data_IF_066648090809
#
_entry.id   IF_066648090809
#
_cell.length_a   1.000
_cell.length_b   1.000
_cell.length_c   1.000
_cell.angle_alpha   90.00
_cell.angle_beta   90.00
_cell.angle_gamma   90.00
#
_symmetry.space_group_name_H-M   'P 1'
#
loop_
_entity.id
_entity.type
_entity.pdbx_description
1 polymer ?
#
# COMPACT_ATOMS: atom_id res chain seq x y z
N UNK A 1 -2.65 21.31 40.81
CA UNK A 1 -2.78 22.13 40.06
C UNK A 1 -1.70 21.74 39.03
N UNK A 2 -2.04 22.15 37.98
CA UNK A 2 -1.64 21.52 36.81
C UNK A 2 0.10 21.60 36.54
N UNK A 3 0.66 20.45 35.98
CA UNK A 3 1.84 20.90 35.19
C UNK A 3 1.89 19.94 33.78
N UNK A 4 1.38 20.97 33.25
CA UNK A 4 1.28 20.54 31.62
C UNK A 4 2.74 20.33 30.92
N UNK A 5 3.09 18.72 30.63
CA UNK A 5 4.28 18.46 30.08
C UNK A 5 3.92 18.74 28.37
N UNK A 6 4.42 19.70 28.14
CA UNK A 6 4.11 19.96 26.67
C UNK A 6 5.14 18.93 26.31
N UNK A 7 4.67 17.53 25.62
CA UNK A 7 5.11 16.98 24.73
C UNK A 7 5.09 18.04 22.68
N UNK A 8 6.27 18.14 22.68
CA UNK A 8 6.99 17.98 21.39
C UNK A 8 6.11 17.66 20.48
N UNK A 9 5.39 18.40 19.51
CA UNK A 9 4.73 18.36 18.61
C UNK A 9 6.19 17.80 17.75
N UNK A 10 5.96 16.63 17.66
CA UNK A 10 6.68 15.88 16.37
C UNK A 10 6.01 16.51 14.62
N UNK A 11 6.70 17.39 14.51
CA UNK A 11 6.76 17.89 13.05
C UNK A 11 7.00 17.04 12.60
N UNK A 12 6.36 16.01 12.01
CA UNK A 12 6.17 14.42 11.18
C UNK A 12 6.41 15.46 9.79
N UNK A 13 7.34 15.82 9.27
CA UNK A 13 7.48 16.21 7.84
C UNK A 13 6.52 15.63 7.02
N UNK A 14 5.46 16.52 6.40
CA UNK A 14 4.86 15.73 5.28
C UNK A 14 5.40 15.15 3.87
N UNK A 15 5.52 13.75 4.86
CA UNK A 15 5.72 12.64 3.17
C UNK A 15 4.70 12.96 2.94
N UNK A 16 4.56 13.83 1.84
CA UNK A 16 2.76 13.88 0.71
C UNK A 16 3.02 12.86 0.08
N UNK A 17 1.65 12.04 0.94
CA UNK A 17 1.09 10.74 0.44
C UNK A 17 0.38 11.87 -1.00
N UNK A 18 0.31 11.60 -2.17
CA UNK A 18 -0.53 12.09 -3.37
C UNK A 18 -1.64 11.26 -2.98
N UNK A 19 -2.58 12.60 -2.40
CA UNK A 19 -3.74 11.90 -1.75
C UNK A 19 -4.81 11.95 -3.39
N UNK A 20 -5.71 11.27 -3.45
CA UNK A 20 -6.54 10.68 -4.23
C UNK A 20 -6.45 11.43 -5.45
N UNK A 21 -5.97 11.63 -6.77
CA UNK A 21 -6.43 12.54 -7.85
C UNK A 21 -7.56 12.21 -8.20
N UNK A 22 -8.19 13.53 -9.08
CA UNK A 22 -9.71 13.13 -10.00
C UNK A 22 -9.04 11.85 -11.35
N UNK A 23 -9.94 10.90 -10.94
CA UNK A 23 -9.65 10.32 -12.26
C UNK A 23 -9.11 8.66 -11.19
N UNK A 24 -8.13 8.78 -10.27
CA UNK A 24 -8.15 6.90 -9.45
C UNK A 24 -8.89 6.34 -9.47
N UNK A 25 -8.52 5.25 -8.71
CA UNK A 25 -9.45 4.13 -8.26
C UNK A 25 -10.17 4.74 -7.04
N UNK A 26 -11.47 4.59 -6.83
CA UNK A 26 -11.62 4.98 -5.41
C UNK A 26 -11.02 4.36 -4.60
N UNK A 27 -11.17 4.58 -3.25
CA UNK A 27 -10.50 3.45 -2.10
C UNK A 27 -11.32 2.34 -1.57
N UNK A 28 -10.71 1.39 -1.66
CA UNK A 28 -11.37 0.05 -1.20
C UNK A 28 -11.58 0.45 0.39
N UNK A 29 -12.75 -0.66 0.30
CA UNK A 29 -12.87 -0.63 2.12
C UNK A 29 -12.87 -2.36 2.82
N UNK A 30 -12.35 -2.76 3.52
CA UNK A 30 -12.31 -4.21 4.49
C UNK A 30 -12.87 -3.77 5.63
N UNK A 31 -13.93 -4.83 5.26
CA UNK A 31 -15.13 -5.28 6.92
C UNK A 31 -14.49 -5.62 7.89
N UNK A 32 -14.24 -4.77 8.62
CA UNK A 32 -13.66 -5.78 10.11
C UNK A 32 -14.83 -7.00 10.06
N UNK A 33 -14.84 -8.42 10.33
CA UNK A 33 -15.66 -9.12 10.89
C UNK A 33 -15.98 -8.74 12.70
N UNK A 34 -17.10 -8.94 13.20
CA UNK A 34 -17.20 -8.74 14.38
C UNK A 34 -16.40 -9.76 15.32
N UNK A 35 -15.84 -11.12 14.70
CA UNK A 35 -15.50 -12.17 15.34
C UNK A 35 -13.96 -11.47 15.97
N UNK A 36 -13.31 -10.44 15.36
CA UNK A 36 -12.05 -10.16 15.69
C UNK A 36 -11.69 -8.82 16.22
N UNK A 37 -12.94 -8.50 16.12
CA UNK A 37 -13.16 -6.66 16.85
C UNK A 37 -12.50 -6.69 18.38
N UNK A 38 -12.80 -8.05 19.56
CA UNK A 38 -11.80 -7.72 20.37
C UNK A 38 -10.55 -7.93 20.27
N UNK A 39 -9.83 -8.99 19.36
CA UNK A 39 -8.36 -8.79 19.00
C UNK A 39 -7.87 -7.64 17.99
N UNK A 40 -7.51 -6.64 18.92
CA UNK A 40 -6.98 -4.91 18.75
C UNK A 40 -5.92 -5.05 17.53
N UNK A 41 -4.74 -6.28 18.02
CA UNK A 41 -3.59 -6.19 16.78
C UNK A 41 -4.41 -6.81 15.43
N UNK A 42 -4.87 -7.09 15.38
CA UNK A 42 -5.35 -7.64 14.23
C UNK A 42 -6.22 -6.55 13.30
N UNK A 43 -7.46 -6.18 14.30
CA UNK A 43 -8.07 -4.89 14.10
C UNK A 43 -7.16 -3.90 13.40
N UNK A 44 -6.34 -3.74 14.31
CA UNK A 44 -5.10 -2.58 13.34
C UNK A 44 -4.70 -3.04 11.84
N UNK A 45 -3.86 -4.21 12.45
CA UNK A 45 -3.81 -4.70 11.29
C UNK A 45 -3.94 -4.68 9.98
N UNK A 46 -5.37 -4.84 9.62
CA UNK A 46 -6.27 -5.09 8.48
C UNK A 46 -6.58 -3.81 7.99
N UNK A 47 -6.54 -2.55 9.57
CA UNK A 47 -7.12 -1.19 8.94
C UNK A 47 -5.61 -0.41 8.32
N UNK A 48 -4.59 -1.49 8.99
CA UNK A 48 -3.10 -0.87 8.49
C UNK A 48 -3.08 -1.21 6.86
N UNK A 49 -3.50 -2.36 6.78
CA UNK A 49 -3.05 -2.95 5.79
C UNK A 49 -4.55 -2.51 4.28
N UNK A 50 -5.37 -1.84 4.93
CA UNK A 50 -6.94 -1.10 4.10
C UNK A 50 -6.03 -0.23 3.54
N UNK A 51 -5.12 1.15 4.50
CA UNK A 51 -4.79 2.03 4.00
C UNK A 51 -3.31 1.76 3.05
N UNK A 52 -2.99 0.78 3.57
CA UNK A 52 -1.77 0.33 2.48
C UNK A 52 -1.67 0.13 1.09
N UNK A 53 -2.70 -0.45 0.96
CA UNK A 53 -3.57 -1.14 -0.54
C UNK A 53 -4.28 0.09 -1.24
N UNK A 54 -4.98 1.52 -0.45
CA UNK A 54 -4.89 2.25 -1.08
C UNK A 54 -4.16 2.96 -1.11
N UNK A 55 -2.98 3.59 -0.26
CA UNK A 55 -1.95 4.19 -0.90
C UNK A 55 -1.24 3.52 -1.91
N UNK A 56 -1.01 2.00 -1.83
CA UNK A 56 -0.12 1.24 -3.04
C UNK A 56 -1.04 1.72 -4.45
N UNK A 57 -2.25 1.64 -4.37
CA UNK A 57 -3.14 1.93 -5.73
C UNK A 57 -3.03 3.38 -6.32
N UNK A 58 -2.93 4.20 -5.13
CA UNK A 58 -2.36 5.62 -5.68
C UNK A 58 -0.93 5.92 -6.24
N UNK A 59 -0.13 5.14 -5.48
CA UNK A 59 1.32 5.44 -6.14
C UNK A 59 1.86 4.71 -7.37
N UNK A 60 0.61 3.71 -7.38
CA UNK A 60 0.56 2.78 -9.30
C UNK A 60 0.06 3.93 -10.22
N UNK A 61 -1.16 4.85 -10.13
CA UNK A 61 -1.72 5.40 -10.87
C UNK A 61 -0.56 6.42 -11.13
N UNK A 62 -0.24 7.04 -9.76
CA UNK A 62 0.79 8.06 -9.92
C UNK A 62 2.43 7.49 -11.19
N UNK A 63 2.44 6.27 -10.86
CA UNK A 63 3.54 6.12 -11.52
C UNK A 63 3.44 5.89 -12.63
N UNK A 64 2.01 5.48 -13.26
CA UNK A 64 1.62 5.30 -14.85
C UNK A 64 1.81 6.73 -15.32
N UNK A 65 0.86 7.71 -14.79
CA UNK A 65 1.14 8.68 -14.99
C UNK A 65 2.31 9.81 -15.32
N UNK A 66 3.47 9.38 -14.37
CA UNK A 66 4.92 9.93 -14.75
C UNK A 66 5.59 8.96 -15.88
N UNK A 67 5.07 7.76 -15.97
CA UNK A 67 5.24 6.92 -17.35
C UNK A 67 4.80 7.36 -18.50
N UNK A 68 3.54 8.04 -18.45
CA UNK A 68 2.65 7.91 -19.47
C UNK A 68 3.83 9.20 -20.76
N UNK A 69 4.34 9.91 -20.43
CA UNK A 69 5.30 10.66 -21.78
C UNK A 69 6.35 10.17 -22.22
N UNK A 70 6.45 8.58 -21.51
CA UNK A 70 7.96 7.58 -21.79
C UNK A 70 7.17 6.12 -22.76
N UNK A 71 6.06 5.94 -22.86
CA UNK A 71 5.25 5.07 -22.82
C UNK A 71 5.90 4.08 -24.49
N UNK A 72 5.86 5.20 -25.19
CA UNK A 72 6.81 4.80 -27.03
C UNK A 72 8.05 4.78 -27.05
N UNK A 73 8.69 5.42 -25.66
CA UNK A 73 10.26 5.32 -25.55
C UNK A 73 11.10 4.04 -26.26
N UNK A 74 11.39 3.80 -27.06
CA UNK A 74 12.71 2.11 -26.90
C UNK A 74 13.77 2.96 -25.89
N UNK A 75 13.78 1.95 -24.99
CA UNK A 75 15.21 2.13 -23.88
C UNK A 75 16.31 1.52 -24.39
N UNK A 76 16.72 1.06 -25.40
CA UNK A 76 17.76 0.52 -26.08
C UNK A 76 18.49 1.97 -26.64
N UNK A 77 17.38 2.45 -27.30
CA UNK A 77 17.68 4.00 -27.96
C UNK A 77 17.66 5.50 -27.31
N UNK A 78 17.10 5.36 -25.99
CA UNK A 78 16.60 6.54 -25.28
C UNK A 78 17.96 6.95 -24.70
N UNK A 79 18.10 7.86 -24.57
CA UNK A 79 19.48 9.20 -24.50
C UNK A 79 20.11 8.62 -22.98
N UNK A 80 20.73 9.32 -22.41
CA UNK A 80 21.63 8.61 -20.94
C UNK A 80 20.43 9.91 -20.00
N UNK A 81 19.82 11.34 -20.45
CA UNK A 81 18.93 11.64 -19.47
C UNK A 81 17.99 11.49 -19.52
N UNK A 82 17.03 10.55 -20.12
CA UNK A 82 16.11 9.73 -20.42
C UNK A 82 15.77 8.57 -19.71
N UNK A 83 17.39 8.21 -19.67
CA UNK A 83 17.54 6.77 -18.58
C UNK A 83 17.73 7.32 -17.34
N UNK A 84 17.93 8.27 -17.04
CA UNK A 84 18.27 8.84 -15.58
C UNK A 84 16.68 9.22 -14.88
N UNK A 85 15.80 9.83 -15.84
CA UNK A 85 14.55 10.51 -15.42
C UNK A 85 13.97 8.91 -14.83
N UNK A 86 13.38 8.10 -15.84
CA UNK A 86 12.85 6.88 -15.24
C UNK A 86 13.61 6.20 -13.98
N UNK A 87 14.65 6.14 -14.33
CA UNK A 87 15.48 5.71 -13.17
C UNK A 87 15.01 6.41 -11.87
N UNK A 88 14.64 7.98 -12.01
CA UNK A 88 13.97 8.62 -10.57
C UNK A 88 13.16 8.40 -10.37
N UNK A 89 12.07 8.14 -11.35
CA UNK A 89 10.43 7.92 -10.85
C UNK A 89 10.46 6.52 -10.58
N UNK A 90 11.32 5.20 -10.89
CA UNK A 90 11.30 4.14 -9.93
C UNK A 90 11.86 4.31 -8.93
N UNK A 91 12.51 5.09 -8.20
CA UNK A 91 13.58 5.16 -6.96
C UNK A 91 11.85 5.80 -6.01
N UNK A 92 11.31 6.97 -6.62
CA UNK A 92 10.42 7.61 -6.06
C UNK A 92 8.97 6.89 -5.71
N UNK A 93 8.86 6.32 -6.66
CA UNK A 93 7.71 5.17 -6.67
C UNK A 93 8.14 3.90 -5.21
N UNK A 94 9.21 3.27 -5.32
CA UNK A 94 9.85 2.56 -4.01
C UNK A 94 10.00 3.28 -3.04
N UNK A 95 10.16 4.83 -2.87
CA UNK A 95 10.42 5.35 -1.72
C UNK A 95 8.83 5.34 -1.17
N UNK A 96 7.96 5.91 -1.59
CA UNK A 96 6.62 6.10 -1.96
C UNK A 96 5.52 5.15 -1.35
N UNK A 97 6.25 3.95 -1.86
CA UNK A 97 5.11 2.70 -1.98
C UNK A 97 5.98 1.61 -0.45
N UNK A 98 6.84 2.19 0.06
CA UNK A 98 7.48 1.64 1.47
C UNK A 98 6.73 1.31 2.62
N UNK A 99 5.66 1.96 2.73
CA UNK A 99 4.20 1.93 3.28
C UNK A 99 3.88 0.68 3.48
N UNK A 100 3.41 -0.02 2.30
CA UNK A 100 2.82 -1.44 1.14
C UNK A 100 4.08 -2.43 2.41
N UNK A 101 5.25 -2.09 2.00
CA UNK A 101 5.97 -3.49 2.38
C UNK A 101 5.89 -3.57 3.82
N UNK A 102 6.02 -2.63 4.49
CA UNK A 102 5.84 -2.44 5.63
C UNK A 102 4.84 -3.36 6.55
N UNK A 103 3.28 -3.42 5.47
CA UNK A 103 2.44 -4.02 6.21
C UNK A 103 2.76 -5.40 5.62
N UNK A 104 3.20 -5.81 5.23
CA UNK A 104 3.76 -7.48 4.35
C UNK A 104 4.40 -7.82 5.41
N UNK A 105 6.02 -7.09 5.72
CA UNK A 105 6.08 -7.76 7.24
C UNK A 105 5.30 -7.91 8.48
N UNK A 106 4.67 -7.03 8.92
CA UNK A 106 3.63 -7.09 9.58
C UNK A 106 2.31 -8.51 9.91
N UNK A 107 2.12 -8.66 8.67
CA UNK A 107 1.18 -9.82 8.20
C UNK A 107 1.86 -11.08 8.57
N UNK A 108 3.52 -11.05 8.35
CA UNK A 108 3.80 -12.42 8.26
C UNK A 108 4.59 -12.35 9.75
N UNK A 109 4.93 -11.31 10.33
CA UNK A 109 5.11 -10.94 11.89
C UNK A 109 4.01 -11.82 12.66
N UNK A 110 2.47 -11.63 12.66
CA UNK A 110 1.60 -11.53 13.45
C UNK A 110 1.35 -13.15 13.18
N UNK A 111 1.43 -13.69 12.12
CA UNK A 111 0.99 -15.43 12.21
C UNK A 111 2.03 -16.09 12.67
N UNK A 112 3.43 -15.36 13.01
CA UNK A 112 4.60 -15.88 13.53
C UNK A 112 4.68 -16.18 14.97
N UNK A 113 4.30 -14.66 15.46
CA UNK A 113 4.11 -14.55 16.84
C UNK A 113 3.04 -15.62 17.28
N UNK A 114 1.97 -16.09 16.45
CA UNK A 114 1.00 -16.76 17.08
C UNK A 114 1.38 -18.58 16.79
N UNK A 115 2.24 -18.64 15.69
CA UNK A 115 2.70 -20.02 15.91
C UNK A 115 4.10 -20.13 16.91
N UNK A 116 4.50 -19.28 17.09
CA UNK A 116 5.61 -19.15 17.93
C UNK A 116 5.06 -19.30 19.73
N UNK A 117 3.92 -18.57 19.95
CA UNK A 117 3.24 -18.95 20.79
C UNK A 117 2.47 -20.40 21.25
N UNK A 118 2.45 -20.97 20.70
CA UNK A 118 1.59 -22.44 20.38
C UNK A 118 0.24 -22.34 20.62
N UNK A 119 -0.47 -20.79 19.75
CA UNK A 119 -2.08 -20.37 20.08
C UNK A 119 -2.14 -20.04 18.62
N UNK A 120 -2.60 -21.73 17.88
CA UNK A 120 -2.92 -21.58 16.43
C UNK A 120 -4.09 -20.07 16.55
N UNK A 121 -4.01 -19.30 15.01
CA UNK A 121 -4.86 -18.76 14.69
C UNK A 121 -5.95 -19.85 14.58
N UNK A 122 -7.37 -18.96 15.42
CA UNK A 122 -8.85 -19.40 15.01
C UNK A 122 -8.87 -19.34 13.43
N UNK A 123 -9.84 -20.25 12.94
CA UNK A 123 -10.35 -20.17 11.47
C UNK A 123 -10.82 -18.51 11.24
N UNK A 124 -11.72 -17.41 12.04
CA UNK A 124 -12.12 -16.41 12.04
C UNK A 124 -10.78 -15.21 12.22
N UNK A 125 -9.49 -15.80 12.39
CA UNK A 125 -8.44 -15.11 12.21
C UNK A 125 -7.81 -15.48 11.16
N UNK A 126 -8.02 -16.45 10.82
CA UNK A 126 -7.30 -16.67 9.14
C UNK A 126 -8.19 -16.49 8.36
N UNK A 127 -9.18 -16.23 8.56
CA UNK A 127 -10.51 -16.16 7.24
C UNK A 127 -10.49 -13.84 7.19
N UNK A 128 -10.28 -13.16 8.65
CA UNK A 128 -9.28 -12.15 8.04
C UNK A 128 -8.16 -11.93 7.76
N UNK A 129 -7.00 -12.62 7.61
CA UNK A 129 -5.74 -12.58 7.19
C UNK A 129 -6.44 -12.66 5.70
N UNK A 130 -6.97 -13.44 5.02
CA UNK A 130 -7.60 -14.34 3.89
C UNK A 130 -8.42 -13.04 2.98
N UNK A 131 -8.77 -12.10 3.65
CA UNK A 131 -9.44 -10.71 3.37
C UNK A 131 -8.61 -10.10 3.08
N UNK A 132 -7.89 -9.39 3.87
CA UNK A 132 -6.41 -8.96 3.46
C UNK A 132 -5.87 -9.17 1.98
N UNK A 133 -5.00 -10.01 1.71
CA UNK A 133 -4.76 -10.85 0.79
C UNK A 133 -6.23 -10.64 -0.90
N UNK A 134 -7.13 -10.95 -0.59
CA UNK A 134 -8.15 -10.95 -1.70
C UNK A 134 -8.82 -9.62 -1.88
N UNK A 135 -8.19 -8.83 -0.47
CA UNK A 135 -8.59 -7.31 -1.20
C UNK A 135 -7.73 -6.64 -1.72
N UNK A 136 -6.37 -7.02 -1.66
CA UNK A 136 -5.27 -6.70 -2.12
C UNK A 136 -5.16 -7.14 -4.11
N UNK A 137 -5.73 -8.93 -4.05
CA UNK A 137 -5.62 -8.93 -5.53
C UNK A 137 -6.63 -8.34 -5.89
N UNK A 138 -7.73 -8.18 -5.51
CA UNK A 138 -8.79 -7.67 -6.23
C UNK A 138 -8.34 -6.17 -6.64
N UNK A 139 -8.05 -5.38 -6.07
CA UNK A 139 -7.00 -4.29 -6.40
C UNK A 139 -6.38 -4.25 -7.51
N UNK A 140 -5.21 -4.97 -7.51
CA UNK A 140 -4.42 -4.91 -8.23
C UNK A 140 -5.36 -5.97 -9.87
N UNK A 141 -6.31 -6.49 -9.82
CA UNK A 141 -7.01 -6.79 -10.85
C UNK A 141 -7.78 -5.22 -11.63
N UNK A 142 -8.32 -4.70 -10.80
CA UNK A 142 -9.02 -3.08 -10.37
C UNK A 142 -7.95 -2.61 -11.80
N UNK A 143 -6.39 -2.78 -11.13
CA UNK A 143 -5.70 -1.80 -11.57
C UNK A 143 -5.52 -1.99 -12.83
N UNK A 144 -4.90 -3.44 -13.34
CA UNK A 144 -4.75 -4.02 -14.49
C UNK A 144 -5.45 -4.04 -15.37
N UNK A 145 -7.22 -3.81 -15.16
CA UNK A 145 -8.59 -3.45 -15.99
C UNK A 145 -8.42 -2.02 -16.21
N UNK A 146 -8.04 -1.45 -15.87
CA UNK A 146 -7.93 0.20 -15.77
C UNK A 146 -7.15 0.93 -16.67
N UNK A 147 -5.74 0.17 -16.69
CA UNK A 147 -4.67 0.25 -17.27
C UNK A 147 -4.03 -0.43 -18.40
N UNK A 148 -4.78 -1.47 -18.69
CA UNK A 148 -4.68 -2.55 -19.66
C UNK A 148 -3.88 -1.88 -20.92
N UNK A 149 -4.50 -1.00 -21.29
CA UNK A 149 -4.35 -0.36 -22.79
C UNK A 149 -2.40 0.07 -22.54
N UNK A 150 -2.54 0.33 -21.39
CA UNK A 150 -1.04 1.70 -21.28
C UNK A 150 0.47 0.42 -21.15
N UNK A 151 0.76 -0.70 -21.36
CA UNK A 151 1.47 -2.05 -21.77
C UNK A 151 1.47 -2.05 -23.37
N UNK A 152 0.62 -1.89 -24.28
CA UNK A 152 0.35 -1.98 -25.19
C UNK A 152 -0.49 -2.51 -25.78
N UNK A 153 -0.64 -3.00 -27.13
CA UNK A 153 -1.39 -3.70 -28.38
C UNK A 153 -0.09 -4.78 -28.77
#
# INVERSE_FOLDING_TARGET
MWLFVATLFVNCGGVGSRGSHKGYLSPIEITIPDAIKSDKELTQLVKDSEGAINEFSNNMEALIEDLEPYKDVDMDEASTLVKIKMTKIAVEFLANSSKGIAVLEKLEEYADQRQNQQTPLTDEQMEAMAVIYDTFEARMEQLEEKYRDFGGK
#
